data_IF_077049680797
#
_entry.id   IF_077049680797
#
_cell.length_a   1.000
_cell.length_b   1.000
_cell.length_c   1.000
_cell.angle_alpha   90.00
_cell.angle_beta   90.00
_cell.angle_gamma   90.00
#
_symmetry.space_group_name_H-M   'P 1'
#
loop_
_entity.id
_entity.type
_entity.pdbx_description
1 polymer ?
#
# COMPACT_ATOMS: atom_id res chain seq x y z
N UNK A 1 -15.12 -10.93 -7.13
CA UNK A 1 -13.54 -10.88 -6.78
C UNK A 1 -13.02 -11.81 -6.88
N UNK A 2 -13.23 -12.94 -6.02
CA UNK A 2 -12.70 -14.83 -5.80
C UNK A 2 -12.77 -15.25 -7.46
N UNK A 3 -14.29 -15.56 -7.54
CA UNK A 3 -14.21 -16.00 -8.73
C UNK A 3 -13.98 -15.90 -9.62
N UNK A 4 -13.39 -14.53 -10.04
CA UNK A 4 -12.67 -14.09 -11.13
C UNK A 4 -11.36 -14.02 -10.94
N UNK A 5 -10.48 -14.06 -9.64
CA UNK A 5 -9.14 -14.47 -9.06
C UNK A 5 -9.21 -15.78 -9.66
N UNK A 6 -9.89 -16.95 -9.45
CA UNK A 6 -9.96 -18.29 -9.58
C UNK A 6 -9.60 -18.44 -11.16
N UNK A 7 -10.99 -17.85 -11.71
CA UNK A 7 -10.63 -17.94 -13.44
C UNK A 7 -9.01 -17.24 -14.29
N UNK A 8 -9.23 -16.10 -13.74
CA UNK A 8 -7.35 -15.84 -13.91
C UNK A 8 -6.24 -16.67 -13.69
N UNK A 9 -6.28 -17.47 -12.55
CA UNK A 9 -5.14 -18.22 -12.48
C UNK A 9 -5.37 -19.52 -13.30
N UNK A 10 -6.82 -20.03 -13.38
CA UNK A 10 -7.04 -21.68 -14.25
C UNK A 10 -6.52 -20.70 -15.90
N UNK A 11 -6.98 -19.52 -15.96
CA UNK A 11 -6.44 -19.21 -17.64
C UNK A 11 -4.37 -19.87 -17.38
N UNK A 12 -3.86 -18.75 -16.77
CA UNK A 12 -2.38 -18.42 -16.60
C UNK A 12 -1.60 -20.17 -16.40
N UNK A 13 -2.50 -20.54 -15.04
CA UNK A 13 -2.13 -22.35 -15.28
C UNK A 13 -2.26 -22.74 -16.75
N UNK A 14 -3.17 -22.68 -17.59
CA UNK A 14 -3.08 -23.37 -18.75
C UNK A 14 -2.20 -22.67 -20.05
N UNK A 15 -1.75 -21.41 -19.94
CA UNK A 15 -1.04 -20.97 -20.77
C UNK A 15 0.43 -22.05 -20.34
N UNK A 16 0.65 -21.90 -19.15
CA UNK A 16 1.62 -22.52 -18.53
C UNK A 16 1.97 -24.02 -18.87
N UNK A 17 0.90 -24.66 -18.49
CA UNK A 17 0.55 -26.27 -18.59
C UNK A 17 0.88 -26.38 -20.23
N UNK A 18 0.45 -26.10 -21.54
CA UNK A 18 0.74 -25.77 -22.22
C UNK A 18 2.22 -25.34 -23.25
N UNK A 19 2.63 -25.01 -22.21
CA UNK A 19 4.47 -24.79 -22.57
C UNK A 19 5.09 -25.18 -22.39
N UNK A 20 4.61 -25.97 -21.12
CA UNK A 20 5.64 -26.96 -20.41
C UNK A 20 5.06 -28.61 -21.04
N UNK A 21 4.08 -28.58 -21.89
CA UNK A 21 3.71 -29.72 -22.59
C UNK A 21 5.18 -30.55 -23.32
N UNK A 22 5.88 -29.70 -23.97
CA UNK A 22 7.19 -29.95 -24.72
C UNK A 22 8.39 -29.98 -24.12
N UNK A 23 8.95 -29.11 -22.73
CA UNK A 23 10.13 -28.70 -22.35
C UNK A 23 9.83 -29.06 -20.83
N UNK A 24 10.94 -29.26 -20.51
CA UNK A 24 11.35 -29.54 -19.08
C UNK A 24 11.25 -29.01 -17.86
N UNK A 25 11.76 -27.43 -18.93
CA UNK A 25 11.84 -26.35 -17.70
C UNK A 25 11.56 -24.88 -18.89
N UNK A 26 11.23 -23.80 -17.68
CA UNK A 26 10.62 -22.69 -18.54
C UNK A 26 11.29 -22.24 -19.84
N UNK A 27 12.95 -22.10 -19.15
CA UNK A 27 13.79 -21.80 -20.71
C UNK A 27 14.75 -23.02 -20.43
N UNK A 28 15.18 -23.86 -22.02
CA UNK A 28 15.98 -24.90 -22.21
C UNK A 28 15.78 -25.57 -21.14
N UNK A 29 16.98 -26.17 -21.17
CA UNK A 29 16.63 -28.06 -20.61
C UNK A 29 17.24 -28.32 -19.39
N UNK A 30 17.68 -26.51 -18.62
CA UNK A 30 18.00 -26.42 -17.39
C UNK A 30 17.42 -25.58 -16.44
N UNK A 31 16.94 -25.52 -15.10
CA UNK A 31 16.72 -25.03 -14.15
C UNK A 31 17.19 -23.58 -14.24
N UNK A 32 16.33 -22.49 -14.96
CA UNK A 32 16.73 -21.21 -14.76
C UNK A 32 16.58 -20.23 -13.65
N UNK A 33 16.75 -18.85 -13.72
CA UNK A 33 16.26 -17.95 -12.65
C UNK A 33 14.40 -17.60 -13.70
N UNK A 34 13.83 -18.31 -14.48
CA UNK A 34 12.58 -17.88 -14.32
C UNK A 34 11.99 -19.34 -14.07
N UNK A 35 12.36 -20.62 -13.69
CA UNK A 35 12.11 -21.41 -13.01
C UNK A 35 12.18 -21.08 -11.35
N UNK A 36 12.94 -20.15 -10.97
CA UNK A 36 12.82 -20.23 -9.26
C UNK A 36 11.70 -19.26 -9.55
N UNK A 37 11.70 -18.36 -10.18
CA UNK A 37 11.06 -16.70 -10.14
C UNK A 37 9.54 -17.24 -9.89
N UNK A 38 8.78 -17.91 -11.36
CA UNK A 38 7.56 -18.99 -11.44
C UNK A 38 7.46 -19.77 -10.02
N UNK A 39 8.06 -20.60 -9.48
CA UNK A 39 8.21 -21.77 -8.69
C UNK A 39 7.49 -20.74 -7.22
N UNK A 40 8.82 -20.04 -6.98
CA UNK A 40 8.71 -18.76 -5.74
C UNK A 40 7.12 -18.40 -5.64
N UNK A 41 6.45 -17.66 -6.62
CA UNK A 41 5.10 -17.16 -7.06
C UNK A 41 4.02 -18.18 -6.79
N UNK A 42 4.17 -19.52 -7.20
CA UNK A 42 3.31 -20.35 -7.15
C UNK A 42 3.44 -20.94 -5.47
N UNK A 43 4.09 -20.85 -5.19
CA UNK A 43 4.47 -21.78 -4.25
C UNK A 43 3.10 -21.27 -2.92
N UNK A 44 3.00 -20.54 -2.79
CA UNK A 44 1.82 -20.05 -1.95
C UNK A 44 0.34 -20.94 -2.29
N UNK A 45 0.44 -20.52 -3.59
CA UNK A 45 -1.15 -21.23 -4.15
C UNK A 45 -0.85 -23.07 -4.35
N UNK A 46 0.00 -23.32 -4.33
CA UNK A 46 0.22 -25.01 -4.19
C UNK A 46 -0.07 -24.95 -2.70
N UNK A 47 0.48 -24.56 -1.50
CA UNK A 47 0.22 -24.55 -0.24
C UNK A 47 -1.14 -24.38 -0.13
N UNK A 48 -1.83 -23.46 -0.54
CA UNK A 48 -3.15 -23.31 0.46
C UNK A 48 -4.57 -23.04 -0.68
N UNK A 49 -3.96 -23.39 -1.71
CA UNK A 49 -5.56 -23.16 -2.72
C UNK A 49 -5.38 -24.11 -3.77
N UNK A 50 -4.69 -24.70 -4.27
CA UNK A 50 -4.49 -25.60 -5.60
C UNK A 50 -4.79 -27.27 -4.94
N UNK A 51 -6.05 -27.27 -4.58
CA UNK A 51 -6.64 -29.07 -4.19
C UNK A 51 -6.37 -29.95 -5.22
N UNK A 52 -6.52 -31.25 -5.78
CA UNK A 52 -5.98 -32.32 -6.22
C UNK A 52 -7.03 -31.87 -7.40
N UNK A 53 -8.30 -31.84 -7.16
CA UNK A 53 -9.30 -32.18 -7.80
C UNK A 53 -9.05 -30.98 -9.24
N UNK A 54 -8.42 -29.66 -8.60
CA UNK A 54 -7.98 -27.74 -9.43
C UNK A 54 -7.07 -28.15 -10.22
N UNK A 55 -6.08 -29.24 -9.67
CA UNK A 55 -4.85 -29.25 -10.60
C UNK A 55 -4.52 -30.25 -11.41
N UNK A 56 -5.63 -31.25 -10.95
CA UNK A 56 -5.62 -32.23 -12.06
C UNK A 56 -5.59 -31.96 -13.39
N UNK A 57 -6.26 -30.69 -14.04
CA UNK A 57 -6.41 -30.24 -15.26
C UNK A 57 -4.92 -30.40 -15.60
N UNK A 58 -4.09 -29.62 -14.36
CA UNK A 58 -2.27 -28.91 -15.21
C UNK A 58 -1.65 -29.86 -14.86
N UNK A 59 -1.53 -31.15 -15.67
CA UNK A 59 -0.54 -32.38 -15.71
C UNK A 59 0.91 -31.66 -15.96
N UNK A 60 1.34 -31.11 -16.72
CA UNK A 60 2.58 -30.63 -17.31
C UNK A 60 3.36 -29.30 -15.85
N UNK A 61 2.30 -28.54 -15.80
CA UNK A 61 2.46 -27.59 -14.53
C UNK A 61 2.87 -28.32 -13.26
N UNK A 62 2.12 -29.37 -13.20
CA UNK A 62 2.47 -30.49 -11.53
C UNK A 62 3.73 -31.07 -11.21
N UNK A 63 3.92 -31.78 -12.72
CA UNK A 63 5.47 -32.27 -12.84
C UNK A 63 5.87 -31.17 -12.89
N UNK A 64 6.44 -30.43 -13.46
CA UNK A 64 7.64 -29.17 -13.29
C UNK A 64 7.82 -28.55 -11.82
N UNK A 65 6.64 -28.20 -11.67
CA UNK A 65 6.73 -28.05 -10.02
C UNK A 65 7.32 -28.64 -8.85
N UNK A 66 6.70 -29.92 -9.10
CA UNK A 66 7.30 -31.37 -8.54
C UNK A 66 8.89 -31.70 -8.57
N UNK A 67 9.15 -31.53 -9.91
CA UNK A 67 10.47 -31.44 -10.47
C UNK A 67 11.52 -30.25 -9.66
N UNK A 68 11.05 -28.97 -10.03
CA UNK A 68 11.52 -27.85 -9.15
C UNK A 68 11.76 -28.24 -7.77
N UNK A 69 10.45 -28.26 -7.14
CA UNK A 69 10.89 -28.70 -5.51
C UNK A 69 11.56 -30.03 -4.85
N UNK A 70 12.03 -30.80 -6.03
CA UNK A 70 13.00 -32.07 -5.27
C UNK A 70 14.32 -31.66 -5.65
N UNK A 71 14.37 -30.54 -6.17
CA UNK A 71 16.17 -29.91 -6.58
C UNK A 71 16.91 -29.88 -5.41
N UNK A 72 18.17 -30.56 -5.01
CA UNK A 72 18.47 -29.81 -3.75
C UNK A 72 18.95 -28.73 -3.49
N UNK A 73 18.93 -27.84 -4.24
CA UNK A 73 19.07 -26.14 -4.28
C UNK A 73 17.54 -25.59 -3.65
N UNK A 74 16.45 -26.03 -4.30
CA UNK A 74 15.29 -25.76 -3.87
C UNK A 74 15.00 -26.37 -2.30
N UNK A 75 14.72 -28.02 -2.43
CA UNK A 75 14.86 -28.03 -0.48
C UNK A 75 16.12 -27.33 0.47
N UNK A 76 17.00 -27.25 -0.02
CA UNK A 76 17.94 -26.40 0.84
C UNK A 76 17.30 -24.72 1.70
N UNK A 77 16.44 -24.29 0.72
CA UNK A 77 15.83 -22.90 1.17
C UNK A 77 14.44 -22.98 1.46
N UNK A 78 13.91 -24.15 0.94
CA UNK A 78 12.28 -23.57 0.83
C UNK A 78 11.73 -25.41 1.95
N UNK A 79 12.84 -26.32 2.34
CA UNK A 79 12.05 -27.31 3.17
C UNK A 79 11.46 -28.14 2.35
N UNK A 80 10.67 -29.34 3.15
CA UNK A 80 9.65 -29.94 3.00
C UNK A 80 8.52 -29.29 2.35
N UNK A 81 7.72 -28.82 1.02
CA UNK A 81 6.91 -28.59 0.86
C UNK A 81 5.60 -29.44 0.45
N UNK A 82 4.77 -29.25 1.88
CA UNK A 82 3.18 -30.27 1.44
C UNK A 82 2.86 -29.40 0.58
N UNK A 83 1.89 -30.34 0.23
CA UNK A 83 1.03 -29.76 -1.18
C UNK A 83 -0.52 -29.63 -0.76
N UNK A 84 -1.17 -28.98 -1.01
CA UNK A 84 -2.36 -28.59 -0.62
C UNK A 84 -3.19 -30.02 -0.98
N UNK A 85 -3.87 -30.64 0.12
CA UNK A 85 -4.77 -31.82 -0.22
C UNK A 85 -6.65 -31.21 -0.09
N UNK A 86 -6.75 -30.19 0.39
CA UNK A 86 -8.29 -29.67 0.42
C UNK A 86 -8.01 -27.98 0.35
N UNK A 87 -8.70 -27.82 -0.62
CA UNK A 87 -8.70 -26.06 -0.77
C UNK A 87 -8.59 -25.30 0.89
N UNK A 88 -7.96 -24.10 0.98
CA UNK A 88 -8.42 -23.65 2.26
C UNK A 88 -9.47 -22.88 1.86
N UNK A 89 -10.40 -23.47 2.48
CA UNK A 89 -12.03 -22.58 2.48
C UNK A 89 -11.87 -21.29 2.96
N UNK A 90 -12.28 -20.16 2.84
CA UNK A 90 -11.76 -19.00 3.45
C UNK A 90 -13.32 -18.99 4.91
N UNK A 91 -12.43 -19.05 6.11
CA UNK A 91 -12.77 -19.23 7.23
C UNK A 91 -13.15 -18.18 7.59
N UNK A 92 -14.51 -17.42 7.80
CA UNK A 92 -14.54 -16.05 8.23
C UNK A 92 -14.73 -16.03 9.88
N UNK A 93 -14.01 -17.29 10.39
CA UNK A 93 -13.98 -17.46 11.90
C UNK A 93 -12.42 -16.94 12.18
N UNK A 94 -11.23 -17.78 11.55
CA UNK A 94 -9.88 -17.81 11.53
C UNK A 94 -9.48 -16.25 10.65
N UNK A 95 -9.85 -15.46 10.06
CA UNK A 95 -9.65 -14.27 9.39
C UNK A 95 -9.86 -13.36 10.47
N UNK A 96 -11.13 -13.25 11.23
CA UNK A 96 -11.64 -12.82 12.61
C UNK A 96 -10.67 -13.22 13.50
N UNK A 97 -10.55 -13.80 13.69
CA UNK A 97 -9.30 -14.73 14.95
C UNK A 97 -7.90 -13.69 14.10
N UNK A 98 -7.65 -13.82 13.48
CA UNK A 98 -6.30 -13.79 12.82
C UNK A 98 -6.29 -11.70 12.30
N UNK A 99 -7.36 -11.22 12.64
CA UNK A 99 -7.23 -9.84 13.03
C UNK A 99 -7.09 -9.21 14.02
N UNK A 100 -6.21 -8.04 14.37
CA UNK A 100 -6.25 -7.65 15.61
C UNK A 100 -7.77 -7.23 16.10
N UNK A 101 -8.45 -7.21 16.85
CA UNK A 101 -9.76 -7.04 18.13
C UNK A 101 -9.62 -5.52 17.16
N UNK A 102 -10.72 -4.87 16.74
CA UNK A 102 -10.92 -3.49 16.66
C UNK A 102 -11.90 -3.09 17.30
N UNK A 103 -12.44 -3.60 18.32
CA UNK A 103 -13.97 -3.46 18.97
C UNK A 103 -14.07 -2.17 18.69
N UNK A 104 -15.75 -1.68 18.20
CA UNK A 104 -16.37 -0.91 17.84
C UNK A 104 -17.80 -1.01 17.88
N UNK A 105 -18.62 -0.06 18.50
CA UNK A 105 -19.67 -0.79 19.81
C UNK A 105 -21.24 -0.90 19.11
N UNK A 106 -22.17 -2.17 19.45
CA UNK A 106 -23.62 -1.82 19.55
C UNK A 106 -24.16 -1.08 20.29
N UNK A 107 -24.94 -0.16 19.79
CA UNK A 107 -25.82 0.93 20.23
C UNK A 107 -27.28 -0.08 20.21
N UNK A 108 -27.96 -0.01 21.21
CA UNK A 108 -29.46 0.44 21.56
C UNK A 108 -29.83 -0.41 22.51
N UNK A 109 -30.38 -0.15 24.29
CA UNK A 109 -30.58 0.99 24.99
C UNK A 109 -31.39 0.55 26.17
N UNK A 110 -31.78 1.20 26.83
CA UNK A 110 -31.13 2.00 28.59
C UNK A 110 -32.08 1.61 29.99
N UNK A 111 -31.97 1.82 31.18
CA UNK A 111 -31.65 2.87 31.31
C UNK A 111 -31.01 3.01 32.95
N UNK A 112 -30.72 4.46 33.43
CA UNK A 112 -30.43 5.14 34.75
C UNK A 112 -29.72 4.93 35.79
N UNK A 113 -29.17 6.26 36.21
CA UNK A 113 -29.19 6.53 37.50
C UNK A 113 -27.56 6.53 38.34
N UNK A 114 -27.12 7.93 38.50
CA UNK A 114 -26.46 8.33 39.55
C UNK A 114 -24.78 8.05 39.83
N UNK A 115 -24.34 9.00 40.10
CA UNK A 115 -23.42 9.63 40.99
C UNK A 115 -22.08 9.51 41.31
N UNK A 116 -21.21 10.57 40.60
CA UNK A 116 -20.25 11.55 41.34
C UNK A 116 -18.80 11.00 42.24
N UNK A 117 -17.78 11.68 41.60
CA UNK A 117 -16.74 11.96 42.26
C UNK A 117 -15.45 12.01 42.58
N UNK A 118 -14.52 12.53 41.97
CA UNK A 118 -13.30 13.07 42.21
C UNK A 118 -11.83 12.32 42.37
N UNK A 119 -10.94 12.84 42.26
CA UNK A 119 -9.83 13.29 42.02
C UNK A 119 -8.57 11.79 41.70
N UNK A 120 -7.27 12.72 41.29
CA UNK A 120 -6.25 12.89 40.99
C UNK A 120 -5.28 11.60 40.90
N UNK A 121 -4.38 12.28 40.05
CA UNK A 121 -2.53 12.26 39.76
C UNK A 121 -2.49 10.91 40.66
N UNK A 122 -1.80 9.83 39.20
CA UNK A 122 0.06 9.61 39.70
C UNK A 122 1.09 9.00 38.56
N UNK A 123 2.10 9.16 38.60
CA UNK A 123 2.71 9.19 37.28
C UNK A 123 3.58 7.95 37.00
N UNK A 124 3.42 7.52 36.15
CA UNK A 124 4.37 6.45 35.24
C UNK A 124 4.61 5.16 35.05
N UNK A 125 5.02 3.90 34.24
CA UNK A 125 5.82 4.72 33.35
C UNK A 125 5.07 4.26 31.83
N UNK A 126 5.67 4.68 30.66
CA UNK A 126 5.82 4.23 29.26
C UNK A 126 5.42 2.64 29.22
N UNK A 127 5.03 2.24 28.23
CA UNK A 127 5.62 0.67 28.06
C UNK A 127 5.86 1.19 26.65
N UNK A 128 7.07 0.48 26.42
CA UNK A 128 8.01 0.69 25.15
C UNK A 128 7.20 0.29 24.40
N UNK A 129 6.84 0.41 23.03
CA UNK A 129 6.11 0.63 21.59
C UNK A 129 7.13 -0.72 21.21
N UNK A 130 5.95 -2.00 21.73
CA UNK A 130 6.35 -3.72 20.45
C UNK A 130 6.29 -2.75 19.07
N UNK A 131 7.57 -2.82 18.19
CA UNK A 131 7.42 -2.80 17.38
C UNK A 131 6.68 -3.78 16.25
N UNK A 132 6.15 -3.19 15.47
CA UNK A 132 4.84 -3.74 14.31
C UNK A 132 6.15 -5.02 13.45
N UNK A 133 5.50 -6.15 13.11
CA UNK A 133 6.17 -6.68 12.55
C UNK A 133 6.40 -6.50 10.89
N UNK A 134 6.28 -5.54 10.24
CA UNK A 134 6.84 -4.68 9.79
C UNK A 134 7.84 -4.13 9.79
N UNK A 135 7.74 -3.53 10.45
CA UNK A 135 9.88 -2.83 10.88
C UNK A 135 10.15 -3.67 10.99
N UNK A 136 10.48 -5.11 11.74
CA UNK A 136 11.00 -6.14 11.47
C UNK A 136 11.99 -6.85 10.62
N UNK A 137 10.76 -6.70 9.39
CA UNK A 137 10.85 -6.82 7.88
C UNK A 137 12.00 -5.86 6.97
N UNK A 138 11.40 -4.45 7.53
CA UNK A 138 12.69 -3.50 6.73
C UNK A 138 13.80 -3.59 7.43
N UNK A 139 13.80 -4.04 8.67
CA UNK A 139 15.50 -4.06 9.23
C UNK A 139 16.12 -5.39 8.96
N UNK A 140 15.23 -6.45 8.49
CA UNK A 140 15.83 -7.52 7.55
C UNK A 140 16.34 -7.26 6.00
N UNK A 141 16.28 -6.47 5.31
CA UNK A 141 16.20 -6.21 3.97
C UNK A 141 17.87 -5.30 4.34
N UNK A 142 19.19 -5.60 3.12
CA UNK A 142 19.92 -5.19 3.52
C UNK A 142 20.04 -3.06 2.87
N UNK A 143 20.59 -2.86 3.89
CA UNK A 143 20.05 -0.81 3.70
C UNK A 143 20.57 -0.72 2.60
N UNK A 144 19.60 -0.70 1.53
CA UNK A 144 20.00 0.20 0.52
C UNK A 144 20.26 1.69 1.02
N UNK A 145 20.59 2.76 1.04
CA UNK A 145 21.43 3.63 2.10
C UNK A 145 19.96 4.23 2.11
N UNK A 146 19.06 4.65 3.01
CA UNK A 146 18.12 5.82 3.48
C UNK A 146 18.49 7.04 2.24
N UNK A 147 17.72 7.34 1.73
CA UNK A 147 18.16 8.49 0.49
C UNK A 147 18.25 9.70 1.43
N UNK A 148 17.47 9.55 2.38
CA UNK A 148 16.92 11.24 3.72
C UNK A 148 18.09 11.00 4.41
N UNK A 149 19.11 10.27 4.79
CA UNK A 149 20.16 10.13 5.91
C UNK A 149 20.79 11.16 5.83
N UNK A 150 20.78 12.02 4.96
CA UNK A 150 22.60 13.10 4.90
C UNK A 150 21.18 14.04 5.42
N UNK A 151 19.98 14.24 5.71
CA UNK A 151 19.27 14.90 5.99
C UNK A 151 18.98 15.44 7.33
N UNK A 152 18.94 16.50 8.10
CA UNK A 152 19.22 16.77 9.54
C UNK A 152 17.99 16.23 10.39
N UNK A 153 18.10 15.37 11.79
CA UNK A 153 16.90 15.11 12.18
C UNK A 153 15.62 16.43 12.45
N UNK A 154 14.86 16.59 11.53
CA UNK A 154 13.65 17.31 11.23
C UNK A 154 12.54 17.39 12.96
N UNK A 155 12.62 18.40 13.50
CA UNK A 155 11.54 18.51 14.55
C UNK A 155 10.02 17.90 14.52
N UNK A 156 9.54 17.91 12.76
CA UNK A 156 8.72 17.66 12.52
C UNK A 156 8.20 15.75 12.54
N UNK A 157 7.63 15.28 12.97
CA UNK A 157 7.15 13.68 13.04
C UNK A 157 5.96 13.20 12.55
N UNK A 158 6.03 13.05 11.36
CA UNK A 158 4.93 12.54 10.21
C UNK A 158 4.33 11.59 10.56
N UNK A 159 4.98 10.83 11.59
CA UNK A 159 3.82 9.33 11.76
C UNK A 159 2.79 9.72 13.22
N UNK A 160 3.00 10.91 13.72
CA UNK A 160 2.12 11.76 14.49
C UNK A 160 1.35 12.21 14.32
N UNK A 161 1.99 13.42 13.28
CA UNK A 161 0.59 13.86 12.13
C UNK A 161 -0.08 12.85 11.42
N UNK A 162 0.33 11.92 11.15
CA UNK A 162 -0.58 10.80 10.30
C UNK A 162 -1.65 10.30 10.89
N UNK A 163 -1.19 9.94 12.57
CA UNK A 163 -2.00 9.39 13.61
C UNK A 163 -3.06 10.04 13.55
N UNK A 164 -2.76 11.53 14.12
CA UNK A 164 -3.55 12.23 14.29
C UNK A 164 -4.83 13.42 13.30
N UNK A 165 -3.97 12.84 12.10
CA UNK A 165 -5.10 12.79 11.12
C UNK A 165 -5.85 12.00 10.65
N UNK A 166 -5.66 10.93 11.30
CA UNK A 166 -6.69 9.48 10.94
C UNK A 166 -7.66 9.42 12.34
N UNK A 167 -7.29 9.63 13.11
CA UNK A 167 -8.15 9.46 14.67
C UNK A 167 -8.48 11.22 14.57
N UNK A 168 -8.43 12.08 14.64
CA UNK A 168 -9.01 13.17 15.08
C UNK A 168 -9.60 13.92 14.13
N UNK A 169 -10.03 15.48 14.20
CA UNK A 169 -10.95 15.87 13.65
C UNK A 169 -9.58 16.85 12.43
N UNK A 170 -9.67 16.91 11.11
CA UNK A 170 -8.69 16.96 10.33
C UNK A 170 -8.84 18.43 10.05
N UNK A 171 -9.99 19.28 10.33
CA UNK A 171 -10.46 20.84 9.92
C UNK A 171 -9.70 21.66 11.49
N UNK A 172 -9.90 21.28 12.30
CA UNK A 172 -9.52 21.70 13.76
C UNK A 172 -9.12 21.19 14.64
N UNK A 173 -8.10 20.01 14.33
CA UNK A 173 -6.86 19.11 15.31
C UNK A 173 -5.97 19.33 14.17
N UNK A 174 -5.94 18.41 13.11
CA UNK A 174 -4.92 18.47 11.99
C UNK A 174 -4.34 18.96 11.11
N UNK A 175 -4.83 20.18 10.47
CA UNK A 175 -3.91 21.15 9.93
C UNK A 175 -3.91 22.03 10.72
N UNK A 176 -4.40 22.35 12.07
CA UNK A 176 -3.22 23.34 12.93
C UNK A 176 -2.11 22.80 13.44
N UNK A 177 -2.36 21.29 13.61
CA UNK A 177 -1.14 20.90 14.10
C UNK A 177 0.13 20.61 12.98
N UNK A 178 -0.07 20.46 11.90
CA UNK A 178 0.37 20.40 10.45
C UNK A 178 1.29 21.65 10.59
N UNK A 179 0.78 23.06 10.96
CA UNK A 179 1.36 23.99 10.52
C UNK A 179 2.13 24.83 11.64
N UNK A 180 1.84 24.42 12.59
CA UNK A 180 2.70 24.44 13.97
C UNK A 180 3.84 23.79 14.20
N UNK A 181 3.75 22.36 13.70
CA UNK A 181 5.17 21.79 13.96
C UNK A 181 5.77 21.29 12.57
N UNK A 182 5.17 22.19 11.23
CA UNK A 182 5.76 22.01 9.92
C UNK A 182 6.95 22.58 9.34
N UNK A 183 8.18 21.94 9.59
CA UNK A 183 9.21 22.48 9.33
C UNK A 183 9.57 22.61 8.08
N UNK A 184 9.50 24.01 7.72
CA UNK A 184 10.35 24.49 6.29
C UNK A 184 11.60 24.22 5.86
N UNK A 185 12.50 23.55 6.70
CA UNK A 185 13.85 23.55 6.03
C UNK A 185 13.62 22.06 5.52
N UNK A 186 13.23 21.20 6.91
CA UNK A 186 13.07 19.55 6.43
C UNK A 186 12.06 18.84 5.36
N UNK A 187 10.80 19.69 5.43
CA UNK A 187 9.48 19.63 4.00
C UNK A 187 9.54 20.35 3.49
N UNK A 188 8.98 20.10 2.30
CA UNK A 188 8.59 20.53 1.38
C UNK A 188 6.99 20.23 0.81
N UNK A 189 6.56 20.84 0.32
CA UNK A 189 5.03 20.70 -0.34
C UNK A 189 4.82 20.42 -1.35
N UNK A 190 4.45 19.48 -2.31
CA UNK A 190 4.41 19.36 -3.91
C UNK A 190 2.93 19.17 -4.51
N UNK A 191 2.39 20.11 -5.21
CA UNK A 191 1.40 19.75 -6.06
C UNK A 191 1.36 18.80 -7.12
N UNK A 192 0.96 17.92 -7.25
CA UNK A 192 1.07 16.23 -7.89
C UNK A 192 -0.37 16.82 -9.33
N UNK A 193 -0.40 16.75 -10.19
CA UNK A 193 -1.31 16.67 -11.55
C UNK A 193 -1.13 15.86 -12.42
N UNK A 194 -1.95 15.25 -12.63
CA UNK A 194 -1.64 14.09 -13.89
C UNK A 194 -1.93 14.40 -15.21
N UNK A 195 -0.75 14.60 -15.93
CA UNK A 195 -0.08 14.96 -17.33
C UNK A 195 -1.79 14.28 -18.39
N UNK A 196 -1.94 13.47 -18.26
CA UNK A 196 -2.59 12.38 -19.40
C UNK A 196 -3.96 11.65 -19.10
N UNK A 197 -5.13 13.37 -18.75
CA UNK A 197 -6.11 12.81 -17.91
C UNK A 197 -6.92 12.15 -19.18
N UNK A 198 -6.84 11.73 -20.44
CA UNK A 198 -7.28 11.14 -21.58
C UNK A 198 -7.61 9.79 -21.35
N UNK A 199 -5.89 9.28 -20.82
CA UNK A 199 -6.13 8.06 -20.60
C UNK A 199 -6.86 7.57 -19.53
N UNK A 200 -7.10 8.29 -18.48
CA UNK A 200 -8.54 8.51 -17.57
C UNK A 200 -9.82 7.56 -17.87
N UNK A 201 -10.17 6.61 -18.69
CA UNK A 201 -11.26 6.15 -18.94
C UNK A 201 -12.28 5.98 -18.33
N UNK A 202 -11.97 5.15 -16.95
CA UNK A 202 -12.72 4.61 -16.00
C UNK A 202 -12.25 5.13 -14.57
N UNK A 203 -13.05 5.15 -13.50
CA UNK A 203 -12.79 6.26 -12.13
C UNK A 203 -12.28 4.72 -11.70
N UNK A 204 -12.63 3.00 -11.64
CA UNK A 204 -12.26 2.79 -10.99
C UNK A 204 -10.90 2.06 -10.85
N UNK A 205 -10.47 1.98 -12.43
CA UNK A 205 -9.06 2.04 -13.02
C UNK A 205 -8.25 2.95 -12.82
N UNK A 206 -8.67 4.57 -12.51
CA UNK A 206 -7.99 5.57 -12.10
C UNK A 206 -7.76 5.33 -10.63
N UNK A 207 -8.65 4.64 -9.61
CA UNK A 207 -8.44 4.96 -8.42
C UNK A 207 -7.64 3.68 -7.90
N UNK A 208 -7.13 2.20 -8.89
CA UNK A 208 -6.48 1.11 -8.95
C UNK A 208 -5.05 2.12 -9.10
N UNK A 209 -4.71 2.62 -10.36
CA UNK A 209 -3.04 3.23 -11.03
C UNK A 209 -2.85 4.02 -9.55
N UNK A 210 -3.39 4.99 -8.88
CA UNK A 210 -3.18 5.54 -7.59
C UNK A 210 -2.82 4.54 -6.98
N UNK A 211 -3.45 3.94 -6.38
CA UNK A 211 -3.50 2.57 -5.47
C UNK A 211 -1.83 1.84 -5.82
N UNK A 212 -1.84 1.45 -6.88
CA UNK A 212 -0.73 0.52 -7.62
C UNK A 212 0.64 1.66 -7.43
N UNK A 213 0.87 3.00 -7.61
CA UNK A 213 1.55 3.90 -7.42
C UNK A 213 1.45 4.09 -6.29
N UNK A 214 1.04 3.98 -5.22
CA UNK A 214 1.44 4.03 -3.48
C UNK A 214 2.11 2.79 -3.12
N UNK A 215 1.35 1.60 -3.84
CA UNK A 215 3.03 0.58 -3.25
C UNK A 215 3.75 0.24 -3.65
N UNK A 216 4.13 0.86 -5.21
CA UNK A 216 5.62 1.12 -5.53
C UNK A 216 6.55 1.89 -5.06
N UNK A 217 5.70 2.72 -4.71
CA UNK A 217 6.06 4.15 -2.96
C UNK A 217 6.32 3.57 -1.92
N UNK A 218 5.74 2.27 -1.52
CA UNK A 218 5.63 1.77 0.19
C UNK A 218 6.69 2.17 1.00
N UNK A 219 7.95 2.06 0.23
CA UNK A 219 9.30 2.33 0.94
C UNK A 219 9.63 3.87 1.38
N UNK A 220 8.44 4.33 0.61
CA UNK A 220 9.28 5.81 0.87
C UNK A 220 7.64 6.53 1.69
N UNK A 221 7.14 5.58 2.35
CA UNK A 221 6.09 6.29 3.08
C UNK A 221 6.56 6.50 4.41
N UNK A 222 7.47 6.03 5.13
CA UNK A 222 7.88 6.92 6.25
C UNK A 222 8.29 8.66 6.12
N UNK A 223 8.77 8.48 4.91
CA UNK A 223 9.38 10.43 5.13
C UNK A 223 8.45 10.82 3.96
N UNK A 224 7.19 10.50 3.75
CA UNK A 224 6.33 10.96 3.30
C UNK A 224 4.63 11.05 3.15
N UNK A 225 3.89 11.99 2.90
CA UNK A 225 2.69 11.95 3.31
C UNK A 225 1.77 12.12 2.06
N UNK A 226 0.68 12.03 1.51
CA UNK A 226 0.26 12.47 -0.17
C UNK A 226 -1.50 12.56 0.34
N UNK A 227 -2.32 13.42 0.26
CA UNK A 227 -3.68 13.01 -0.47
C UNK A 227 -3.27 13.13 -2.15
N UNK A 228 -4.29 12.10 -2.74
CA UNK A 228 -4.45 12.09 -3.92
C UNK A 228 -5.88 12.46 -4.06
N UNK A 229 -6.57 13.00 -5.19
CA UNK A 229 -8.13 13.10 -5.39
C UNK A 229 -8.14 12.40 -6.55
N UNK A 230 -9.33 11.80 -7.26
CA UNK A 230 -9.19 11.48 -8.13
C UNK A 230 -10.97 12.59 -8.19
N UNK A 231 -10.84 13.42 -9.87
CA UNK A 231 -11.78 14.29 -10.02
C UNK A 231 -12.80 13.79 -11.05
N UNK A 232 -13.58 13.95 -11.60
CA UNK A 232 -14.71 13.77 -12.76
C UNK A 232 -15.66 12.54 -12.27
N UNK A 233 -15.97 12.27 -13.83
CA UNK A 233 -16.66 11.01 -13.94
C UNK A 233 -15.98 10.03 -15.13
N UNK A 234 -16.59 9.14 -15.32
CA UNK A 234 -15.71 8.04 -16.71
C UNK A 234 -15.99 8.77 -17.58
N UNK A 235 -14.95 8.50 -18.55
CA UNK A 235 -14.26 9.48 -19.68
C UNK A 235 -13.87 10.72 -19.73
N UNK A 236 -13.99 11.67 -18.41
CA UNK A 236 -13.60 13.07 -17.88
C UNK A 236 -13.32 12.97 -16.62
N UNK A 237 -12.04 12.27 -16.52
CA UNK A 237 -11.44 12.10 -15.10
C UNK A 237 -10.01 13.08 -14.70
N UNK A 238 -9.97 13.59 -13.77
CA UNK A 238 -8.59 14.34 -13.67
C UNK A 238 -8.29 13.76 -12.41
N UNK A 239 -6.38 13.66 -11.97
CA UNK A 239 -6.24 13.26 -10.63
C UNK A 239 -5.31 14.34 -10.46
N UNK A 240 -5.14 14.93 -9.11
CA UNK A 240 -4.33 15.55 -8.59
C UNK A 240 -4.26 15.14 -7.09
N UNK A 241 -3.24 16.09 -6.91
CA UNK A 241 -2.89 15.58 -5.31
C UNK A 241 -1.84 16.31 -5.17
N UNK A 242 -1.94 16.69 -3.28
CA UNK A 242 -0.78 17.43 -2.38
C UNK A 242 0.05 15.86 -2.24
N UNK A 243 1.33 16.65 -1.98
CA UNK A 243 2.49 15.63 -1.89
C UNK A 243 3.31 16.49 -0.69
N UNK A 244 3.68 15.57 0.67
CA UNK A 244 4.84 16.37 1.36
C UNK A 244 5.86 15.41 1.78
N UNK A 245 6.93 15.30 1.14
CA UNK A 245 8.00 15.00 0.94
C UNK A 245 9.53 15.60 1.88
N UNK A 246 10.04 14.73 2.90
CA UNK A 246 11.02 14.85 3.44
C UNK A 246 12.57 15.75 2.31
N UNK A 247 12.67 17.14 3.07
CA UNK A 247 13.80 17.32 2.22
C UNK A 247 13.03 18.78 1.05
N UNK A 248 14.29 19.35 0.47
CA UNK A 248 13.69 20.38 -0.23
C UNK A 248 13.22 19.43 -1.64
N UNK A 249 13.97 18.71 -2.13
CA UNK A 249 13.74 18.30 -3.61
C UNK A 249 12.78 17.39 -4.06
N UNK A 250 12.08 17.12 -4.73
CA UNK A 250 11.38 15.67 -5.37
C UNK A 250 11.91 14.38 -4.45
N UNK A 251 11.11 13.76 -4.16
CA UNK A 251 11.81 12.50 -3.76
C UNK A 251 12.32 11.71 -4.56
N UNK A 252 11.29 11.58 -6.11
CA UNK A 252 11.57 10.37 -7.12
C UNK A 252 13.11 10.19 -7.59
N UNK A 253 13.76 11.55 -7.96
CA UNK A 253 14.78 11.21 -8.98
C UNK A 253 15.90 10.86 -7.35
N UNK A 254 15.57 10.56 -6.37
CA UNK A 254 16.71 10.31 -5.57
C UNK A 254 16.74 8.55 -5.16
N UNK A 255 15.59 7.79 -6.09
CA UNK A 255 15.60 6.63 -6.24
C UNK A 255 15.40 5.59 -7.47
N UNK A 256 15.79 5.37 -8.48
CA UNK A 256 15.29 4.56 -9.72
C UNK A 256 14.23 4.10 -9.64
N UNK A 257 13.74 2.86 -8.17
CA UNK A 257 12.82 2.90 -7.68
C UNK A 257 11.29 3.66 -8.12
N UNK A 258 11.62 4.76 -7.93
CA UNK A 258 10.58 5.63 -7.43
C UNK A 258 10.33 6.46 -9.22
N UNK A 259 11.05 6.10 -9.96
CA UNK A 259 11.07 7.12 -11.10
C UNK A 259 10.41 6.69 -12.24
N UNK A 260 9.03 5.13 -11.72
CA UNK A 260 8.53 4.64 -12.79
C UNK A 260 7.08 5.46 -13.57
N UNK A 261 6.76 6.04 -12.36
CA UNK A 261 5.21 6.88 -12.40
C UNK A 261 5.43 8.01 -12.55
N UNK A 262 6.16 8.65 -11.70
CA UNK A 262 6.24 10.12 -11.52
C UNK A 262 6.63 11.00 -13.07
N UNK A 263 6.61 10.67 -14.04
CA UNK A 263 7.18 11.48 -15.16
C UNK A 263 5.38 11.83 -15.50
N UNK A 264 4.24 10.88 -15.67
CA UNK A 264 3.29 10.82 -15.56
C UNK A 264 2.51 12.08 -15.19
N UNK A 265 3.15 12.60 -14.19
CA UNK A 265 2.59 13.66 -13.11
C UNK A 265 3.39 14.84 -13.44
N UNK A 266 2.81 16.32 -13.47
CA UNK A 266 3.41 17.22 -13.31
C UNK A 266 3.70 17.70 -11.54
N UNK A 267 4.77 17.97 -11.47
CA UNK A 267 5.43 18.03 -10.23
C UNK A 267 5.36 19.91 -9.97
N UNK A 268 5.11 20.19 -9.11
CA UNK A 268 5.19 21.94 -8.75
C UNK A 268 5.34 21.98 -7.35
N UNK A 269 6.50 22.73 -6.86
CA UNK A 269 6.57 22.87 -5.35
C UNK A 269 5.67 24.02 -5.12
N UNK A 270 5.48 23.86 -4.14
CA UNK A 270 4.31 25.04 -3.04
C UNK A 270 4.95 25.91 -2.30
N UNK A 271 4.71 27.07 -2.35
CA UNK A 271 5.43 27.96 -1.07
C UNK A 271 4.34 27.41 0.25
N UNK A 272 4.99 27.15 1.09
CA UNK A 272 4.03 27.09 2.83
C UNK A 272 3.23 28.26 3.00
N UNK A 273 4.17 29.68 2.50
CA UNK A 273 3.51 30.70 3.63
C UNK A 273 2.45 31.25 1.95
N UNK A 274 2.08 31.10 0.66
CA UNK A 274 1.95 31.13 0.24
C UNK A 274 -0.18 30.80 0.60
N UNK A 275 -0.91 31.82 0.31
CA UNK A 275 -2.25 31.41 0.61
C UNK A 275 -3.20 30.83 -0.41
N UNK A 276 -2.48 30.65 -1.60
CA UNK A 276 -2.79 29.16 -2.75
C UNK A 276 -2.41 27.54 -1.71
N UNK A 277 -1.29 27.72 -1.02
CA UNK A 277 -0.65 26.29 -1.16
C UNK A 277 -1.63 26.18 0.19
N UNK A 278 -1.66 27.26 1.44
CA UNK A 278 -2.77 26.54 2.76
C UNK A 278 -4.11 26.67 2.13
N UNK A 279 -4.76 26.92 1.11
CA UNK A 279 -5.74 26.57 0.68
C UNK A 279 -5.93 24.98 -0.20
N UNK A 280 -5.32 24.96 -0.84
CA UNK A 280 -4.69 23.57 -1.35
C UNK A 280 -4.92 22.56 -0.59
N UNK A 281 -3.99 22.61 0.39
CA UNK A 281 -3.73 21.74 1.69
C UNK A 281 -4.82 21.62 2.25
N UNK A 282 -5.74 21.94 2.50
CA UNK A 282 -6.75 22.40 3.08
C UNK A 282 -7.84 21.62 2.78
N UNK A 283 -7.69 22.05 1.13
CA UNK A 283 -9.17 21.29 0.29
C UNK A 283 -8.78 20.07 0.16
N UNK A 284 -7.43 19.82 -0.24
CA UNK A 284 -7.16 17.95 -0.16
C UNK A 284 -7.07 17.17 1.06
N UNK A 285 -6.96 18.07 2.15
CA UNK A 285 -6.50 17.23 3.36
C UNK A 285 -8.11 17.03 4.07
N UNK A 286 -8.94 18.02 3.83
CA UNK A 286 -10.60 17.70 3.87
C UNK A 286 -11.11 16.79 2.86
N UNK A 287 -10.64 16.64 1.96
CA UNK A 287 -11.56 16.26 1.13
C UNK A 287 -13.29 17.06 0.62
N UNK A 288 -13.18 18.29 1.48
CA UNK A 288 -13.92 19.21 0.83
C UNK A 288 -13.07 20.45 0.36
N UNK A 289 -13.97 21.12 -0.40
CA UNK A 289 -13.49 21.75 -0.99
C UNK A 289 -14.45 22.54 -2.43
N UNK A 290 -13.81 23.67 -2.55
CA UNK A 290 -15.03 23.89 -4.17
C UNK A 290 -13.78 23.47 -5.33
N UNK A 291 -12.67 23.06 -4.97
CA UNK A 291 -11.69 22.79 -6.32
C UNK A 291 -11.68 23.83 -7.70
N UNK A 292 -11.70 24.37 -7.37
CA UNK A 292 -11.99 25.27 -8.10
C UNK A 292 -11.16 25.70 -9.19
N UNK A 293 -9.36 25.42 -8.81
CA UNK A 293 -8.49 24.71 -9.68
C UNK A 293 -8.40 23.99 -10.91
N UNK A 294 -9.42 22.86 -9.90
CA UNK A 294 -9.49 21.69 -11.30
C UNK A 294 -11.24 21.70 -11.94
N UNK A 295 -11.60 22.40 -11.25
CA UNK A 295 -13.33 22.13 -12.10
C UNK A 295 -14.10 21.08 -12.58
N UNK A 296 -13.87 20.33 -11.55
CA UNK A 296 -14.67 19.12 -11.55
C UNK A 296 -14.82 18.53 -10.46
N UNK A 297 -16.46 17.89 -10.40
CA UNK A 297 -16.49 17.61 -9.09
C UNK A 297 -15.54 16.59 -8.08
N UNK A 298 -15.55 16.04 -6.76
CA UNK A 298 -14.65 15.31 -6.03
C UNK A 298 -15.65 13.93 -6.80
N UNK A 299 -15.00 12.85 -6.26
CA UNK A 299 -14.98 11.88 -6.82
C UNK A 299 -14.40 10.56 -5.66
N UNK A 300 -13.21 10.36 -5.74
CA UNK A 300 -12.39 9.75 -4.78
C UNK A 300 -11.21 10.49 -3.98
N UNK A 301 -11.11 10.08 -3.09
CA UNK A 301 -10.01 10.59 -2.78
C UNK A 301 -8.84 9.20 -1.92
N UNK A 302 -7.59 9.18 -1.89
CA UNK A 302 -6.94 8.51 -1.27
C UNK A 302 -5.27 9.15 -0.58
N UNK A 303 -5.46 8.28 0.32
CA UNK A 303 -4.26 9.16 1.52
C UNK A 303 -3.42 8.32 1.14
N UNK A 304 -1.96 8.74 1.02
CA UNK A 304 -0.65 7.76 1.11
C UNK A 304 -0.13 7.83 2.21
N UNK A 305 -0.17 7.10 3.13
CA UNK A 305 0.41 7.27 4.63
C UNK A 305 1.42 6.09 5.40
#
# INVERSE_FOLDING_TARGET
ATEFAKEEVKRVLGILDSHLKTQTFLVGERVSLADISVVCTLLWLYKQVLEPAFRQPFVNVNRWFVTCLNQPQFKAVLGDVKLCEKMAQFDAKKFAENQPKKDTPKKEKPPKEEKKQEKKEEKKPAPEEELDECDQALAAEPKSKDPFAHLPKSPFVMDEFKRKYSNEDTLTVALPHFWEHFDKEGWSIWYAEYRFPEELSQTFMSCNLITGMFQRLDKLRKNAFASVILFGTNNDSSISGVWVFRGQELAFPLSPDWQVDYESYTWRKLDSDSEECKTLVKEYFLWEGEFQHVGKPFNQGKIFK
#
